data_IF_057116202374
#
_entry.id   IF_057116202374
#
_cell.length_a   1.000
_cell.length_b   1.000
_cell.length_c   1.000
_cell.angle_alpha   90.00
_cell.angle_beta   90.00
_cell.angle_gamma   90.00
#
_symmetry.space_group_name_H-M   'P 1'
#
loop_
_entity.id
_entity.type
_entity.pdbx_description
1 polymer ?
#
# COMPACT_ATOMS: atom_id res chain seq x y z
N UNK A 1 1.39 64.12 8.62
CA UNK A 1 2.01 63.26 9.66
C UNK A 1 2.18 62.01 9.37
N UNK A 2 3.26 61.88 10.18
CA UNK A 2 3.80 60.10 10.03
C UNK A 2 2.60 59.54 10.78
N UNK A 3 2.43 58.17 10.97
CA UNK A 3 3.38 57.26 11.13
C UNK A 3 2.96 55.82 10.26
N UNK A 4 3.90 55.37 9.99
CA UNK A 4 4.14 53.92 9.44
C UNK A 4 3.99 53.13 10.44
N UNK A 5 3.77 51.89 10.83
CA UNK A 5 3.59 50.88 12.21
C UNK A 5 3.48 49.53 11.27
N UNK A 6 4.78 48.59 11.03
CA UNK A 6 5.57 47.50 10.53
C UNK A 6 5.04 47.08 12.09
N UNK A 7 4.82 45.78 11.58
CA UNK A 7 5.01 44.35 12.76
C UNK A 7 4.81 43.03 12.08
N UNK A 8 5.56 42.24 11.49
CA UNK A 8 5.80 41.04 11.11
C UNK A 8 4.80 40.18 12.09
N UNK A 9 4.12 39.00 11.59
CA UNK A 9 3.81 38.21 12.39
C UNK A 9 4.15 36.51 11.75
N UNK A 10 4.87 35.78 11.48
CA UNK A 10 4.92 34.54 10.68
C UNK A 10 4.20 33.82 11.23
N UNK A 11 3.74 33.34 10.04
CA UNK A 11 2.64 31.99 10.12
C UNK A 11 3.27 30.74 9.30
N UNK A 12 4.47 30.40 10.08
CA UNK A 12 4.78 29.29 9.94
C UNK A 12 3.42 27.89 9.96
N UNK A 13 2.84 27.16 8.82
CA UNK A 13 2.24 26.64 8.99
C UNK A 13 2.86 25.25 8.11
N UNK A 14 3.92 24.61 9.24
CA UNK A 14 4.04 23.18 8.92
C UNK A 14 4.50 22.57 7.60
N UNK A 15 5.13 22.02 7.60
CA UNK A 15 6.13 20.76 6.73
C UNK A 15 4.87 20.02 6.91
N UNK A 16 4.35 19.49 5.48
CA UNK A 16 3.83 18.30 5.04
C UNK A 16 5.18 17.04 4.81
N UNK A 17 6.31 16.90 5.71
CA UNK A 17 6.75 15.86 5.67
C UNK A 17 6.10 14.67 5.69
N UNK A 18 5.81 14.24 4.77
CA UNK A 18 5.65 12.83 4.57
C UNK A 18 6.95 12.43 4.89
N UNK A 19 7.00 11.55 6.35
CA UNK A 19 8.27 10.96 6.56
C UNK A 19 7.77 9.53 6.12
N UNK A 20 8.34 9.08 4.65
CA UNK A 20 8.14 7.87 3.92
C UNK A 20 9.39 7.11 4.99
N UNK A 21 8.96 6.70 6.63
CA UNK A 21 9.75 5.64 7.03
C UNK A 21 9.83 4.37 6.16
N UNK A 22 10.85 3.89 5.09
CA UNK A 22 10.93 2.68 4.87
C UNK A 22 10.90 1.48 5.96
N UNK A 23 9.74 1.35 6.43
CA UNK A 23 9.18 0.32 7.02
C UNK A 23 9.95 -0.69 6.20
N UNK A 24 10.64 -2.02 6.58
CA UNK A 24 10.30 -3.37 5.87
C UNK A 24 9.18 -3.88 5.91
N UNK A 25 8.16 -3.42 4.69
CA UNK A 25 7.04 -3.73 4.62
C UNK A 25 7.27 -5.40 3.15
N UNK A 26 6.44 -6.11 4.27
CA UNK A 26 6.48 -7.45 4.00
C UNK A 26 5.73 -7.69 2.48
N UNK A 27 6.15 -8.39 1.43
CA UNK A 27 6.01 -8.21 0.29
C UNK A 27 4.93 -9.37 0.09
N UNK A 28 3.70 -9.56 -0.35
CA UNK A 28 2.99 -10.09 -1.11
C UNK A 28 2.60 -9.98 -2.30
N UNK A 29 1.75 -11.34 -2.85
CA UNK A 29 1.21 -11.95 -4.08
C UNK A 29 -0.33 -11.23 -4.07
N UNK A 30 -0.64 -10.95 -4.56
CA UNK A 30 -2.35 -10.45 -4.64
C UNK A 30 -2.98 -11.03 -6.45
N UNK A 31 -4.06 -11.12 -6.93
CA UNK A 31 -4.81 -11.31 -7.90
C UNK A 31 -5.66 -10.12 -8.03
N UNK A 32 -5.52 -9.88 -9.39
CA UNK A 32 -6.22 -8.20 -9.89
C UNK A 32 -8.06 -9.11 -9.78
N UNK A 33 -8.46 -10.21 -10.43
CA UNK A 33 -9.35 -10.48 -10.19
C UNK A 33 -10.58 -10.27 -8.94
N UNK A 34 -11.54 -9.83 -8.85
CA UNK A 34 -12.21 -9.03 -8.01
C UNK A 34 -12.68 -10.33 -6.84
N UNK A 35 -13.35 -11.69 -7.43
CA UNK A 35 -13.42 -12.91 -6.43
C UNK A 35 -12.28 -13.43 -6.05
N UNK A 36 -11.26 -13.30 -6.21
CA UNK A 36 -10.02 -13.87 -5.80
C UNK A 36 -9.74 -12.77 -4.45
N UNK A 37 -9.93 -13.00 -3.12
CA UNK A 37 -9.83 -12.35 -1.97
C UNK A 37 -8.65 -13.11 -0.83
N UNK A 38 -7.70 -13.98 -1.66
CA UNK A 38 -6.47 -14.49 -1.47
C UNK A 38 -5.13 -13.14 -1.79
N UNK A 39 -4.08 -13.24 -0.65
CA UNK A 39 -2.92 -12.94 -0.88
C UNK A 39 -2.04 -13.93 -0.58
N UNK A 40 -0.61 -14.44 -1.30
CA UNK A 40 0.20 -15.34 -0.90
C UNK A 40 1.69 -14.48 -0.71
N UNK A 41 2.52 -15.52 0.38
CA UNK A 41 4.00 -14.55 0.62
C UNK A 41 5.04 -15.15 -0.84
N UNK A 42 4.75 -16.03 -1.09
CA UNK A 42 5.32 -16.35 -2.38
C UNK A 42 4.32 -16.96 -3.94
N UNK A 43 4.60 -17.15 -5.20
CA UNK A 43 4.21 -17.16 -6.33
C UNK A 43 3.68 -19.00 -6.56
N UNK A 44 2.36 -19.38 -6.02
CA UNK A 44 2.40 -20.94 -6.62
C UNK A 44 1.05 -21.35 -7.42
N UNK A 45 1.07 -22.23 -7.92
CA UNK A 45 0.13 -22.70 -8.90
C UNK A 45 -1.19 -22.34 -8.34
N UNK A 46 -1.45 -22.59 -7.41
CA UNK A 46 -3.23 -22.36 -6.74
C UNK A 46 -3.58 -20.88 -6.94
N UNK A 47 -2.23 -19.83 -6.46
CA UNK A 47 -2.40 -18.62 -7.35
C UNK A 47 -2.94 -18.34 -8.95
N UNK A 48 -2.05 -18.81 -9.06
CA UNK A 48 -1.80 -18.82 -11.22
C UNK A 48 -3.30 -19.07 -11.36
N UNK A 49 -3.73 -20.54 -10.85
CA UNK A 49 -4.89 -21.18 -11.40
C UNK A 49 -6.23 -20.12 -10.97
N UNK A 50 -5.87 -19.52 -9.97
CA UNK A 50 -7.34 -18.30 -9.20
C UNK A 50 -7.42 -17.74 -9.80
N UNK A 51 -6.19 -17.10 -10.51
CA UNK A 51 -5.98 -15.37 -11.34
C UNK A 51 -5.53 -15.88 -12.91
N UNK A 52 -6.19 -17.11 -13.03
CA UNK A 52 -6.11 -17.23 -14.80
C UNK A 52 -6.97 -16.00 -15.16
N UNK A 53 -6.45 -15.10 -16.60
CA UNK A 53 -7.06 -14.46 -17.77
C UNK A 53 -6.45 -12.76 -16.86
N UNK A 54 -5.99 -13.00 -15.48
CA UNK A 54 -6.05 -11.59 -15.00
C UNK A 54 -4.51 -11.35 -14.62
N UNK A 55 -3.88 -10.26 -14.18
CA UNK A 55 -2.55 -10.12 -13.46
C UNK A 55 -2.44 -10.14 -12.06
N UNK A 56 -1.14 -10.81 -11.72
CA UNK A 56 -0.62 -10.60 -10.42
C UNK A 56 0.34 -9.96 -9.72
N UNK A 57 -0.21 -9.26 -8.94
CA UNK A 57 0.72 -8.07 -8.18
C UNK A 57 1.58 -8.62 -7.24
N UNK A 58 2.28 -7.81 -7.37
CA UNK A 58 3.28 -7.94 -5.67
C UNK A 58 3.14 -6.51 -4.83
N UNK A 59 2.39 -6.66 -3.91
CA UNK A 59 2.24 -5.61 -2.93
C UNK A 59 2.70 -5.72 -1.55
N UNK A 60 2.74 -4.29 -0.70
CA UNK A 60 2.71 -4.45 0.19
C UNK A 60 1.90 -5.05 1.05
N UNK A 61 1.95 -6.03 2.41
CA UNK A 61 0.81 -6.48 3.09
C UNK A 61 -0.27 -5.18 3.26
N UNK A 62 0.41 -4.45 3.78
CA UNK A 62 -0.93 -3.07 4.27
C UNK A 62 -1.70 -3.25 3.27
N UNK A 63 -0.75 -3.42 1.82
CA UNK A 63 -2.21 -3.15 0.64
C UNK A 63 -3.06 -4.10 0.48
N UNK A 64 -2.11 -5.00 0.49
CA UNK A 64 -2.99 -6.27 0.35
C UNK A 64 -4.34 -6.51 1.64
N UNK A 65 -4.41 -6.06 2.37
CA UNK A 65 -5.33 -6.01 3.78
C UNK A 65 -6.39 -5.13 3.48
N UNK A 66 -5.87 -3.79 2.80
CA UNK A 66 -6.79 -2.52 2.83
C UNK A 66 -7.73 -2.67 1.63
N UNK A 67 -6.80 -3.97 0.21
CA UNK A 67 -7.97 -4.54 -1.00
C UNK A 67 -8.77 -5.92 -0.21
N UNK A 68 -8.95 -6.30 0.96
CA UNK A 68 -9.86 -7.14 1.38
C UNK A 68 -9.19 -7.99 1.47
N UNK A 69 -8.08 -8.48 1.04
CA UNK A 69 -7.11 -9.71 0.54
C UNK A 69 -6.75 -10.35 2.03
N UNK A 70 -6.84 -11.82 1.81
CA UNK A 70 -6.57 -12.96 3.27
C UNK A 70 -5.47 -13.37 2.95
N UNK A 71 -4.54 -13.56 4.17
CA UNK A 71 -3.71 -14.62 3.90
C UNK A 71 -3.79 -16.36 3.90
N UNK A 72 -3.73 -16.99 2.26
CA UNK A 72 -3.89 -18.19 1.64
C UNK A 72 -2.83 -19.17 1.95
N UNK A 73 -2.50 -20.62 2.03
CA UNK A 73 -1.61 -20.98 1.87
C UNK A 73 -1.64 -22.16 0.44
N UNK A 74 -0.65 -22.00 0.17
CA UNK A 74 -0.41 -22.52 -1.09
C UNK A 74 -0.88 -24.04 -1.29
N UNK A 75 -1.56 -24.98 -1.86
CA UNK A 75 -1.54 -26.10 -1.13
C UNK A 75 -0.39 -26.77 -2.32
N UNK A 76 0.69 -27.90 -1.47
CA UNK A 76 1.34 -28.51 -1.68
C UNK A 76 1.05 -29.92 -2.33
N UNK A 77 0.92 -29.86 -3.28
CA UNK A 77 0.59 -30.86 -4.44
C UNK A 77 1.48 -31.48 -5.12
#
# INVERSE_FOLDING_TARGET
MKKIIFFFFIAISSSLLFSFIDFDEEMVFVCDKPTVKCFYYMPCNTLKNQCQGNKIFRVSLSRAKQLGKEKCDCENN
#
